data_IF_563382906751
#
_entry.id   IF_563382906751
#
_cell.length_a   1.000
_cell.length_b   1.000
_cell.length_c   1.000
_cell.angle_alpha   90.00
_cell.angle_beta   90.00
_cell.angle_gamma   90.00
#
_symmetry.space_group_name_H-M   'P 1'
#
loop_
_entity.id
_entity.type
_entity.pdbx_description
1 polymer ?
#
# COMPACT_ATOMS: atom_id res chain seq x y z
N UNK A 1 -16.98 -34.69 14.48
CA UNK A 1 -15.90 -34.29 14.55
C UNK A 1 -15.60 -33.46 13.49
N UNK A 2 -15.47 -32.25 12.84
CA UNK A 2 -15.74 -31.46 11.83
C UNK A 2 -14.51 -30.66 11.98
N UNK A 3 -13.60 -30.74 10.92
CA UNK A 3 -12.09 -30.69 10.43
C UNK A 3 -12.18 -29.61 9.99
N UNK A 4 -10.46 -28.61 10.49
CA UNK A 4 -10.45 -27.78 10.11
C UNK A 4 -10.64 -26.94 9.00
N UNK A 5 -11.75 -25.91 8.68
CA UNK A 5 -12.02 -25.01 7.93
C UNK A 5 -10.51 -24.94 6.76
N UNK A 6 -10.34 -24.82 5.85
CA UNK A 6 -9.48 -24.22 4.81
C UNK A 6 -9.54 -22.64 5.02
N UNK A 7 -8.42 -21.80 5.73
CA UNK A 7 -8.38 -20.45 5.55
C UNK A 7 -7.99 -20.16 3.95
N UNK A 8 -9.04 -19.26 3.21
CA UNK A 8 -8.49 -18.70 2.17
C UNK A 8 -6.99 -18.19 2.76
N UNK A 9 -6.18 -18.64 1.67
CA UNK A 9 -4.84 -17.58 1.99
C UNK A 9 -4.66 -16.50 1.49
N UNK A 10 -4.48 -15.11 2.31
CA UNK A 10 -4.04 -13.65 1.80
C UNK A 10 -3.24 -14.26 0.37
N UNK A 11 -3.89 -13.58 -1.00
CA UNK A 11 -2.67 -13.26 -2.00
C UNK A 11 -1.72 -12.43 -2.24
N UNK A 12 -1.63 -12.38 -0.86
CA UNK A 12 -0.08 -11.02 -0.80
C UNK A 12 0.97 -11.77 -0.15
N UNK A 13 0.95 -12.86 -0.90
CA UNK A 13 2.12 -13.77 -0.86
C UNK A 13 3.33 -13.50 -2.17
N UNK A 14 4.21 -12.97 -2.31
CA UNK A 14 4.52 -13.67 -3.85
C UNK A 14 5.10 -15.25 -3.35
N UNK A 15 5.31 -15.78 -4.49
CA UNK A 15 5.12 -16.98 -4.88
C UNK A 15 6.64 -16.84 -4.51
N UNK A 16 7.14 -17.03 -3.98
CA UNK A 16 8.44 -17.45 -3.08
C UNK A 16 8.88 -16.19 -2.22
N UNK A 17 9.61 -16.42 -1.17
CA UNK A 17 9.23 -15.57 -0.51
C UNK A 17 10.47 -14.52 -0.25
N UNK A 18 9.78 -13.33 -0.72
CA UNK A 18 10.48 -11.45 0.06
C UNK A 18 9.30 -11.24 -0.10
N UNK A 19 8.61 -9.98 0.90
CA UNK A 19 7.75 -8.51 1.00
C UNK A 19 8.25 -7.45 0.07
N UNK A 20 7.23 -7.45 -1.27
CA UNK A 20 7.03 -6.42 -2.26
C UNK A 20 8.06 -5.33 -1.99
N UNK A 21 8.01 -5.04 -0.63
CA UNK A 21 8.87 -3.49 -0.21
C UNK A 21 9.96 -4.15 -0.24
N UNK A 22 11.04 -5.25 -0.88
CA UNK A 22 12.34 -5.18 -0.63
C UNK A 22 12.52 -5.64 -2.04
N UNK A 23 11.93 -5.87 -3.41
CA UNK A 23 12.37 -5.92 -4.62
C UNK A 23 12.65 -4.61 -4.99
N UNK A 24 13.90 -4.20 -5.09
CA UNK A 24 14.05 -3.21 -5.69
C UNK A 24 13.81 -2.89 -7.16
N UNK A 25 14.59 -3.97 -7.45
CA UNK A 25 14.54 -3.84 -9.32
C UNK A 25 13.60 -3.53 -10.20
N UNK A 26 12.27 -4.08 -9.48
CA UNK A 26 10.87 -3.94 -9.80
C UNK A 26 10.12 -3.04 -9.77
N UNK A 27 10.78 -1.62 -9.03
CA UNK A 27 10.38 -0.82 -8.68
C UNK A 27 8.82 0.01 -9.59
N UNK A 28 9.72 0.41 -10.96
CA UNK A 28 8.99 0.96 -12.04
C UNK A 28 7.80 0.30 -12.25
N UNK A 29 7.66 -0.74 -12.73
CA UNK A 29 7.03 -1.59 -12.64
C UNK A 29 5.73 -1.77 -11.80
N UNK A 30 6.33 -1.84 -10.55
CA UNK A 30 4.98 -2.02 -9.65
C UNK A 30 4.04 -0.56 -9.62
N UNK A 31 5.81 0.22 -9.26
CA UNK A 31 5.19 2.01 -9.46
C UNK A 31 3.72 1.94 -10.57
N UNK A 32 4.09 1.45 -12.28
CA UNK A 32 2.93 1.17 -12.93
C UNK A 32 1.85 0.98 -13.12
N UNK A 33 1.85 -0.38 -12.03
CA UNK A 33 0.50 -1.06 -11.65
C UNK A 33 -0.39 -0.42 -10.24
N UNK A 34 0.48 0.22 -9.48
CA UNK A 34 0.26 0.87 -8.32
C UNK A 34 -1.18 1.86 -9.16
N UNK A 35 0.00 3.24 -10.01
CA UNK A 35 -0.65 3.82 -10.62
C UNK A 35 -2.12 3.49 -11.46
N UNK A 36 -2.23 2.37 -12.53
CA UNK A 36 -2.95 2.07 -12.90
C UNK A 36 -4.63 1.19 -11.46
N UNK A 37 -3.95 1.01 -10.67
CA UNK A 37 -4.87 0.51 -9.86
C UNK A 37 -5.11 1.27 -8.56
N UNK A 38 -4.86 2.61 -8.87
CA UNK A 38 -5.47 3.68 -8.42
C UNK A 38 -6.09 4.55 -9.05
N UNK A 39 -6.17 4.52 -10.33
CA UNK A 39 -7.05 5.41 -11.82
C UNK A 39 -8.40 4.25 -11.39
N UNK A 40 -8.11 2.54 -11.85
CA UNK A 40 -9.50 1.60 -11.37
C UNK A 40 -10.37 2.11 -10.03
N UNK A 41 -9.28 3.17 -8.74
CA UNK A 41 -10.29 2.37 -7.69
C UNK A 41 -10.90 3.80 -7.41
N UNK A 42 -9.99 4.84 -7.90
CA UNK A 42 -10.41 6.40 -7.79
C UNK A 42 -11.81 6.60 -8.63
N UNK A 43 -12.14 5.82 -9.41
CA UNK A 43 -13.60 5.99 -10.55
C UNK A 43 -14.59 5.49 -9.64
N UNK A 44 -14.38 4.68 -8.74
CA UNK A 44 -14.94 4.05 -8.03
C UNK A 44 -15.64 4.53 -5.78
N UNK A 45 -14.48 5.73 -5.86
CA UNK A 45 -15.01 6.36 -4.48
C UNK A 45 -16.24 6.78 -4.43
N UNK A 46 -16.40 6.32 -3.27
CA UNK A 46 -17.71 7.06 -2.86
C UNK A 46 -17.78 8.55 -2.31
N UNK A 47 -18.14 9.05 -2.96
CA UNK A 47 -17.85 10.79 -2.71
C UNK A 47 -17.93 11.41 -1.78
N UNK A 48 -19.33 10.47 -0.87
CA UNK A 48 -20.07 10.87 0.42
C UNK A 48 -19.38 10.59 1.46
N UNK A 49 -18.22 9.55 1.42
CA UNK A 49 -17.49 9.12 2.14
C UNK A 49 -16.07 9.63 2.60
N UNK A 50 -15.86 9.87 4.24
CA UNK A 50 -14.72 10.17 4.28
C UNK A 50 -13.22 9.06 3.97
N UNK A 51 -12.42 10.45 3.49
CA UNK A 51 -11.04 9.39 3.13
C UNK A 51 -9.81 10.39 2.56
N UNK A 52 -8.69 9.94 2.93
CA UNK A 52 -7.55 10.93 3.16
C UNK A 52 -6.83 10.54 1.56
N UNK A 53 -6.51 11.21 0.63
CA UNK A 53 -5.41 11.50 0.02
C UNK A 53 -4.62 12.56 0.05
N UNK A 54 -3.53 12.16 -0.44
CA UNK A 54 -2.56 13.42 -0.23
C UNK A 54 -1.08 13.12 -1.31
N UNK A 55 -1.15 13.76 -2.05
CA UNK A 55 0.13 13.53 -3.20
C UNK A 55 1.34 14.66 -2.58
N UNK A 56 2.38 14.84 -2.28
CA UNK A 56 3.25 15.30 -1.28
C UNK A 56 5.15 14.49 -1.78
N UNK A 57 5.55 16.13 -2.05
CA UNK A 57 7.07 16.01 -2.13
C UNK A 57 7.49 16.92 -0.79
N UNK A 58 8.26 16.35 0.29
CA UNK A 58 8.52 17.06 1.56
C UNK A 58 9.69 16.79 1.77
N UNK A 59 10.38 17.51 2.32
CA UNK A 59 11.53 17.76 3.20
C UNK A 59 11.35 17.28 4.73
N UNK A 60 11.60 16.11 5.34
CA UNK A 60 11.46 15.75 6.88
C UNK A 60 12.16 15.46 7.63
N UNK A 61 12.69 15.20 8.47
CA UNK A 61 13.51 14.77 9.58
C UNK A 61 13.60 13.12 9.13
N UNK A 62 14.54 11.90 9.38
CA UNK A 62 14.80 10.75 9.33
C UNK A 62 14.22 10.60 10.30
N UNK A 63 13.95 11.07 11.53
CA UNK A 63 13.13 10.48 12.52
C UNK A 63 11.50 10.46 12.26
N UNK A 64 10.92 11.67 12.09
CA UNK A 64 10.21 11.94 11.83
C UNK A 64 9.67 11.36 10.72
N UNK A 65 10.37 10.79 9.15
CA UNK A 65 10.69 9.44 7.90
C UNK A 65 10.48 8.01 8.98
N UNK A 66 10.89 7.46 9.91
CA UNK A 66 10.94 6.45 10.22
C UNK A 66 9.82 6.03 10.90
N UNK A 67 8.82 7.19 11.63
CA UNK A 67 8.13 7.13 12.76
C UNK A 67 6.75 7.17 11.50
N UNK A 68 6.52 7.41 10.96
CA UNK A 68 5.61 8.03 9.65
C UNK A 68 5.32 6.62 8.94
N UNK A 69 6.51 6.02 8.34
CA UNK A 69 6.60 4.88 7.87
C UNK A 69 6.21 3.32 8.58
N UNK A 70 6.41 3.30 9.80
CA UNK A 70 6.04 2.77 10.79
C UNK A 70 4.43 2.41 11.09
N UNK A 71 3.99 3.59 11.19
CA UNK A 71 2.54 3.73 11.28
C UNK A 71 1.83 3.77 10.41
N UNK A 72 2.28 3.67 9.22
CA UNK A 72 1.72 3.65 7.69
C UNK A 72 1.67 1.89 7.36
N UNK A 73 2.86 1.11 7.66
CA UNK A 73 2.94 0.05 8.29
C UNK A 73 1.90 -1.02 9.21
N UNK A 74 1.64 -0.32 10.48
CA UNK A 74 0.86 -0.84 11.18
C UNK A 74 -0.51 -0.79 10.45
N UNK A 75 -1.01 0.43 10.05
CA UNK A 75 -2.59 0.61 9.38
C UNK A 75 -2.66 -0.43 8.47
N UNK A 76 -1.66 -0.94 7.66
CA UNK A 76 -1.71 -1.64 6.44
C UNK A 76 -1.77 -2.75 7.18
N UNK A 77 -1.12 -3.68 8.07
CA UNK A 77 -1.85 -4.63 8.51
C UNK A 77 -2.90 -4.70 9.72
N UNK A 78 -3.35 -3.59 10.28
CA UNK A 78 -4.68 -3.82 10.75
C UNK A 78 -5.87 -4.01 9.91
N UNK A 79 -5.90 -2.97 8.46
CA UNK A 79 -6.33 -3.62 7.28
C UNK A 79 -6.82 -5.16 7.06
N UNK A 80 -5.48 -5.88 7.00
CA UNK A 80 -4.95 -6.99 6.27
C UNK A 80 -5.88 -8.17 6.97
N UNK A 81 -5.69 -7.99 8.76
CA UNK A 81 -5.84 -8.64 9.50
C UNK A 81 -7.61 -8.42 10.36
N UNK A 82 -8.34 -7.07 10.07
CA UNK A 82 -9.24 -6.92 9.99
C UNK A 82 -10.42 -7.18 9.25
N UNK A 83 -9.67 -7.93 7.50
CA UNK A 83 -10.87 -8.17 7.03
C UNK A 83 -11.40 -8.82 7.04
N UNK A 84 -12.91 -9.36 6.51
CA UNK A 84 -13.68 -9.72 6.68
C UNK A 84 -14.14 -10.53 5.29
N UNK A 85 -14.91 -11.64 4.85
CA UNK A 85 -15.03 -11.82 3.78
C UNK A 85 -15.80 -11.28 3.03
N UNK A 86 -15.78 -11.49 1.39
CA UNK A 86 -16.35 -10.26 0.78
C UNK A 86 -17.23 -10.42 1.01
N UNK A 87 -18.24 -9.18 0.67
CA UNK A 87 -19.67 -8.94 0.71
C UNK A 87 -20.40 -9.56 2.10
N UNK A 88 -19.44 -9.42 3.18
CA UNK A 88 -19.94 -9.97 4.68
C UNK A 88 -20.83 -8.44 5.04
N UNK A 89 -21.92 -9.20 5.71
CA UNK A 89 -23.30 -7.99 5.87
C UNK A 89 -22.05 -7.16 7.27
N UNK A 90 -22.45 -5.72 6.93
CA UNK A 90 -22.03 -4.80 7.96
C UNK A 90 -20.53 -3.99 7.45
N UNK A 91 -20.01 -4.52 6.71
CA UNK A 91 -18.50 -4.57 5.62
C UNK A 91 -19.02 -3.47 4.58
N UNK A 92 -17.84 -2.48 4.80
CA UNK A 92 -17.27 -2.10 3.30
C UNK A 92 -16.62 -2.45 2.92
N UNK A 93 -16.44 -1.98 1.29
CA UNK A 93 -15.36 -2.59 0.53
C UNK A 93 -14.24 -1.51 0.33
N UNK A 94 -13.69 -1.54 1.29
CA UNK A 94 -12.03 -0.37 0.63
C UNK A 94 -11.04 -0.56 -0.18
N UNK A 95 -10.31 0.04 -0.89
CA UNK A 95 -9.61 0.32 -1.57
C UNK A 95 -8.08 0.96 -1.16
N UNK A 96 -7.04 0.33 -0.77
CA UNK A 96 -6.31 1.47 -0.37
C UNK A 96 -5.31 1.01 -1.06
N UNK A 97 -4.03 2.26 -1.37
CA UNK A 97 -2.94 2.04 -2.21
C UNK A 97 -1.92 2.83 -1.75
N UNK A 98 -0.96 2.67 -1.15
CA UNK A 98 0.53 3.14 -0.21
C UNK A 98 1.61 2.98 -1.45
N UNK A 99 2.38 4.40 -2.02
CA UNK A 99 3.64 4.21 -2.03
C UNK A 99 4.14 5.24 -0.97
N UNK A 100 5.21 5.02 -0.61
CA UNK A 100 6.03 6.25 0.31
C UNK A 100 7.73 5.83 -0.09
N UNK A 101 8.22 6.67 -0.21
CA UNK A 101 9.85 6.62 -0.18
C UNK A 101 11.05 7.44 -0.59
N UNK A 102 12.20 7.68 0.18
CA UNK A 102 12.85 8.46 -0.50
C UNK A 102 13.23 8.79 -1.82
N UNK A 103 13.34 10.04 -1.88
CA UNK A 103 13.51 10.41 -3.04
C UNK A 103 15.03 10.71 -3.51
N UNK A 104 16.14 9.96 -4.28
CA UNK A 104 17.54 10.79 -4.51
C UNK A 104 17.66 12.35 -4.96
N UNK A 105 18.38 12.59 -4.76
CA UNK A 105 18.83 14.28 -5.16
C UNK A 105 18.99 14.30 -6.66
N UNK A 106 18.04 14.79 -7.71
CA UNK A 106 18.29 14.65 -8.58
C UNK A 106 19.65 15.31 -8.89
N UNK A 107 21.15 14.64 -9.28
CA UNK A 107 22.03 15.21 -9.58
C UNK A 107 22.07 16.15 -10.96
N UNK A 108 21.79 17.45 -11.00
CA UNK A 108 21.44 18.46 -11.84
C UNK A 108 22.79 18.25 -13.09
N UNK A 109 22.35 18.67 -14.16
CA UNK A 109 23.88 18.72 -15.19
C UNK A 109 24.84 20.27 -15.15
N UNK A 110 25.34 20.01 -13.38
CA UNK A 110 26.49 20.80 -13.23
C UNK A 110 27.63 20.25 -12.51
N UNK A 111 28.39 18.93 -13.29
CA UNK A 111 29.69 18.34 -12.92
C UNK A 111 30.76 18.57 -13.92
N UNK A 112 30.49 19.91 -14.99
CA UNK A 112 32.01 19.44 -15.71
C UNK A 112 32.28 20.92 -16.33
#
# INVERSE_FOLDING_TARGET
MTGPARRPGAPYRAAGGTPLTEQRDGFPLLAEALARSLRERAGRRRADEEGVTADAELWVDPELWHDVRDRILAAIVDLHEGAAAPRTPGTIRVGATVAAFPLAESMGPEGR
#
